data_IF_314647291241
#
_entry.id   IF_314647291241
#
_cell.length_a   1.000
_cell.length_b   1.000
_cell.length_c   1.000
_cell.angle_alpha   90.00
_cell.angle_beta   90.00
_cell.angle_gamma   90.00
#
_symmetry.space_group_name_H-M   'P 1'
#
loop_
_entity.id
_entity.type
_entity.pdbx_description
1 polymer ?
#
# COMPACT_ATOMS: atom_id res chain seq x y z
N UNK A 1 -20.77 -9.42 5.90
CA UNK A 1 -19.82 -8.59 5.50
C UNK A 1 -18.91 -8.18 5.96
N UNK A 2 -17.62 -8.18 4.55
CA UNK A 2 -16.52 -7.86 4.75
C UNK A 2 -16.20 -6.38 4.19
N UNK A 3 -15.54 -6.02 5.44
CA UNK A 3 -15.04 -4.02 5.48
C UNK A 3 -13.89 -4.62 4.40
N UNK A 4 -13.81 -3.58 3.30
CA UNK A 4 -11.94 -3.04 2.95
C UNK A 4 -12.30 -1.79 2.91
N UNK A 5 -10.62 -1.08 3.39
CA UNK A 5 -10.42 0.09 3.16
C UNK A 5 -9.51 0.79 2.32
N UNK A 6 -9.53 1.47 1.44
CA UNK A 6 -8.56 1.83 0.55
C UNK A 6 -7.53 2.82 0.72
N UNK A 7 -6.48 2.67 0.76
CA UNK A 7 -5.39 3.61 1.40
C UNK A 7 -4.64 4.68 0.43
N UNK A 8 -5.25 4.72 -1.06
CA UNK A 8 -5.15 5.43 -1.67
C UNK A 8 -5.58 6.83 -1.79
N UNK A 9 -6.43 6.77 -1.04
CA UNK A 9 -7.39 7.99 -0.10
C UNK A 9 -5.88 8.65 0.31
N UNK A 10 -5.33 8.57 1.20
CA UNK A 10 -4.42 9.51 1.71
C UNK A 10 -3.11 9.65 1.20
N UNK A 11 -2.61 10.80 1.49
CA UNK A 11 -1.25 11.10 0.72
C UNK A 11 -0.20 10.59 1.00
N UNK A 12 0.90 9.85 0.24
CA UNK A 12 1.79 9.08 1.14
C UNK A 12 3.10 8.90 -0.34
N UNK A 13 3.82 9.54 -0.25
CA UNK A 13 4.83 9.29 -1.33
C UNK A 13 5.65 8.00 -0.65
N UNK A 14 6.06 8.03 0.62
CA UNK A 14 7.30 6.94 1.13
C UNK A 14 6.50 5.91 2.17
N UNK A 15 7.07 5.09 2.28
CA UNK A 15 7.10 4.14 3.21
C UNK A 15 6.35 4.54 4.93
N UNK A 16 7.45 5.68 5.22
CA UNK A 16 7.15 6.21 6.50
C UNK A 16 5.70 6.63 6.59
N UNK A 17 5.43 7.77 5.56
CA UNK A 17 4.07 8.14 5.57
C UNK A 17 3.07 7.12 5.26
N UNK A 18 3.16 6.07 4.32
CA UNK A 18 2.14 5.20 4.34
C UNK A 18 1.68 4.62 4.99
N UNK A 19 2.91 4.02 6.36
CA UNK A 19 2.50 3.55 7.74
C UNK A 19 2.04 4.57 8.25
N UNK A 20 2.52 5.39 8.65
CA UNK A 20 1.67 6.63 9.28
C UNK A 20 0.33 6.57 8.93
N UNK A 21 -0.24 6.72 7.84
CA UNK A 21 -1.42 6.87 6.79
C UNK A 21 -2.45 5.73 7.46
N UNK A 22 -1.73 4.68 7.35
CA UNK A 22 -1.89 2.94 8.28
C UNK A 22 -2.67 3.18 9.45
N UNK A 23 -1.34 3.63 10.27
CA UNK A 23 -1.77 4.29 11.55
C UNK A 23 -2.78 4.80 11.92
N UNK A 24 -2.90 5.42 11.77
CA UNK A 24 -3.55 7.42 11.97
C UNK A 24 -5.09 6.78 11.51
N UNK A 25 -5.42 6.25 10.22
CA UNK A 25 -6.95 6.24 9.59
C UNK A 25 -7.33 4.78 9.40
N UNK A 26 -6.76 3.93 8.94
CA UNK A 26 -7.04 2.43 8.68
C UNK A 26 -7.44 1.87 10.20
N UNK A 27 -6.64 1.89 11.53
CA UNK A 27 -6.64 1.01 12.47
C UNK A 27 -8.16 1.85 13.40
N UNK A 28 -7.98 3.33 13.02
CA UNK A 28 -9.21 3.84 13.62
C UNK A 28 -10.28 3.57 13.18
N UNK A 29 -10.26 2.98 11.45
CA UNK A 29 -11.60 2.36 10.79
C UNK A 29 -12.04 1.26 11.16
N UNK A 30 -10.84 0.71 11.35
CA UNK A 30 -11.13 -0.91 12.22
C UNK A 30 -11.77 -1.05 12.97
N UNK A 31 -10.77 0.04 14.07
CA UNK A 31 -11.84 -0.31 15.72
C UNK A 31 -13.25 -0.31 15.66
N UNK A 32 -13.82 0.99 15.00
CA UNK A 32 -15.02 1.87 14.82
C UNK A 32 -15.79 0.38 13.82
N UNK A 33 -15.24 -0.29 12.58
CA UNK A 33 -16.42 -0.93 12.05
C UNK A 33 -15.91 -2.95 12.14
N UNK A 34 -14.94 -3.10 12.43
CA UNK A 34 -14.65 -4.26 12.26
C UNK A 34 -13.30 -4.78 13.70
N UNK A 35 -13.78 -4.34 15.30
CA UNK A 35 -12.49 -4.66 16.34
C UNK A 35 -11.73 -5.76 16.42
N UNK A 36 -13.43 -7.03 16.40
CA UNK A 36 -12.76 -8.08 17.01
C UNK A 36 -12.11 -8.96 15.73
N UNK A 37 -12.22 -8.90 14.12
CA UNK A 37 -11.71 -9.47 13.18
C UNK A 37 -11.01 -8.64 12.38
N UNK A 38 -9.77 -9.37 11.01
CA UNK A 38 -9.10 -8.49 10.18
C UNK A 38 -10.19 -7.71 9.09
N UNK A 39 -9.30 -6.81 9.18
CA UNK A 39 -10.15 -5.95 8.55
C UNK A 39 -9.37 -5.51 6.73
N UNK A 40 -9.70 -6.15 5.72
CA UNK A 40 -9.01 -5.81 4.62
C UNK A 40 -8.73 -4.33 3.82
N UNK A 41 -7.43 -4.50 3.46
CA UNK A 41 -7.27 -2.75 2.79
C UNK A 41 -7.05 -2.86 1.57
N UNK A 42 -7.00 -2.26 1.01
CA UNK A 42 -6.42 -1.96 -0.47
C UNK A 42 -5.39 -0.94 -0.09
N UNK A 43 -3.95 -1.39 -0.55
CA UNK A 43 -3.01 -0.63 -0.51
C UNK A 43 -2.76 0.07 -1.80
N UNK A 44 -2.13 0.97 -1.65
CA UNK A 44 -1.50 1.43 -2.23
C UNK A 44 0.42 1.85 -1.83
N UNK A 45 1.29 1.58 -2.57
CA UNK A 45 2.75 1.82 -2.67
C UNK A 45 3.72 2.57 -3.32
N UNK A 46 3.36 3.92 -3.58
CA UNK A 46 4.42 4.67 -4.67
C UNK A 46 5.77 3.92 -4.68
N UNK A 47 6.67 4.41 -5.72
CA UNK A 47 7.93 3.45 -6.57
C UNK A 47 8.83 3.84 -5.02
N UNK A 48 8.88 4.96 -4.78
CA UNK A 48 9.67 5.27 -3.23
C UNK A 48 9.79 4.52 -2.28
N UNK A 49 8.15 4.08 -1.93
CA UNK A 49 8.04 3.15 -1.01
C UNK A 49 8.49 1.69 -1.11
N UNK A 50 8.16 1.28 -2.55
CA UNK A 50 8.92 -0.40 -2.83
C UNK A 50 10.06 -0.35 -2.83
N UNK A 51 10.73 0.81 -3.07
CA UNK A 51 12.12 0.77 -3.18
C UNK A 51 12.81 0.96 -1.78
N UNK A 52 12.21 1.11 -0.78
CA UNK A 52 11.99 0.67 0.89
C UNK A 52 11.99 -0.32 1.38
N UNK A 53 11.16 -1.14 0.69
CA UNK A 53 11.03 -2.61 1.37
C UNK A 53 11.58 -3.89 0.96
N UNK A 54 12.99 -3.79 1.13
CA UNK A 54 14.33 -4.66 0.99
C UNK A 54 13.55 -5.92 1.67
N UNK A 55 14.29 -7.26 1.69
CA UNK A 55 13.62 -8.55 2.41
C UNK A 55 13.18 -8.48 4.08
N UNK A 56 13.98 -7.71 4.56
CA UNK A 56 13.76 -7.60 6.26
C UNK A 56 12.68 -6.54 6.45
N UNK A 57 12.31 -5.71 5.69
CA UNK A 57 11.59 -4.32 6.06
C UNK A 57 10.22 -4.91 5.29
N UNK A 58 10.20 -5.86 4.38
CA UNK A 58 8.95 -6.47 4.19
C UNK A 58 8.37 -7.24 5.04
N UNK A 59 9.09 -8.36 5.61
CA UNK A 59 9.16 -9.00 6.67
C UNK A 59 8.31 -8.24 8.18
N UNK A 60 9.36 -7.26 8.27
CA UNK A 60 8.91 -6.49 9.36
C UNK A 60 7.46 -5.50 9.22
N UNK A 61 7.25 -5.03 8.01
CA UNK A 61 5.94 -4.60 7.90
C UNK A 61 4.65 -5.35 7.47
N UNK A 62 4.75 -6.57 7.04
CA UNK A 62 4.21 -7.76 7.06
C UNK A 62 3.82 -8.01 8.49
N UNK A 63 4.02 -8.16 9.91
CA UNK A 63 4.17 -8.50 10.57
C UNK A 63 3.64 -7.56 11.70
N UNK A 64 3.82 -6.24 11.43
CA UNK A 64 3.35 -5.15 11.94
C UNK A 64 1.69 -4.71 11.56
N UNK A 65 1.57 -5.31 10.24
CA UNK A 65 0.22 -5.54 9.95
C UNK A 65 -0.77 -6.55 10.21
N UNK A 66 0.15 -7.80 10.39
CA UNK A 66 -0.67 -8.57 10.68
C UNK A 66 -1.18 -8.61 12.57
N UNK A 67 -0.05 -7.52 13.23
CA UNK A 67 -0.83 -7.17 14.83
C UNK A 67 -1.79 -6.76 14.45
N UNK A 68 -1.53 -5.37 13.94
CA UNK A 68 -2.59 -4.65 13.35
C UNK A 68 -3.88 -4.58 12.78
N UNK A 69 -4.44 -6.35 12.79
CA UNK A 69 -5.34 -6.82 12.30
C UNK A 69 -6.03 -6.46 10.57
N UNK A 70 -4.75 -6.12 9.88
CA UNK A 70 -4.60 -5.46 8.70
C UNK A 70 -4.46 -6.31 7.32
N UNK A 71 -5.50 -6.62 6.65
CA UNK A 71 -4.79 -7.94 5.65
C UNK A 71 -4.99 -7.29 4.19
N UNK A 72 -3.79 -6.83 3.54
CA UNK A 72 -3.79 -6.61 2.02
C UNK A 72 -4.27 -7.70 1.51
N UNK A 73 -5.36 -7.07 0.53
CA UNK A 73 -6.18 -7.86 -0.44
C UNK A 73 -6.05 -7.38 -1.96
N UNK A 74 -6.00 -6.22 -1.91
CA UNK A 74 -5.83 -5.48 -3.45
C UNK A 74 -4.73 -4.56 -3.03
N UNK A 75 -4.07 -4.21 -3.95
CA UNK A 75 -2.80 -3.52 -4.23
C UNK A 75 -3.00 -2.23 -5.95
N UNK A 76 -2.81 -1.29 -5.34
CA UNK A 76 -3.16 -0.51 -6.47
C UNK A 76 -1.18 -0.15 -7.11
N UNK A 77 -1.27 -0.41 -8.39
CA UNK A 77 0.06 -0.22 -9.23
C UNK A 77 -0.01 1.01 -9.73
N UNK A 78 -0.82 2.05 -9.78
CA UNK A 78 -0.96 3.41 -10.28
C UNK A 78 -2.18 4.22 -8.86
N UNK A 79 -1.40 5.39 -8.77
CA UNK A 79 -0.03 6.51 -9.70
C UNK A 79 1.35 5.83 -9.25
N UNK A 80 2.44 5.70 -10.08
CA UNK A 80 4.08 5.69 -9.93
C UNK A 80 3.98 6.89 -8.59
N UNK A 81 3.98 7.82 -8.37
CA UNK A 81 4.40 9.16 -7.26
C UNK A 81 3.24 9.61 -6.46
N UNK A 82 3.41 10.25 -6.14
CA UNK A 82 2.78 11.24 -4.66
C UNK A 82 1.50 11.70 -5.72
N UNK A 83 0.21 11.90 -6.01
CA UNK A 83 -0.62 12.38 -6.55
C UNK A 83 -1.86 13.23 -6.06
N UNK A 84 -1.38 13.51 -5.02
CA UNK A 84 -1.97 13.95 -3.72
C UNK A 84 -1.38 15.59 -3.85
N UNK A 85 -0.60 16.13 -4.44
CA UNK A 85 0.31 16.92 -4.94
C UNK A 85 -0.76 17.87 -5.29
N UNK A 86 -0.03 19.19 -5.04
CA UNK A 86 -0.81 20.45 -5.64
C UNK A 86 -2.10 20.25 -7.35
N UNK A 87 -0.91 20.24 -7.75
CA UNK A 87 -0.68 19.92 -9.17
C UNK A 87 -0.29 18.52 -9.57
N UNK A 88 -0.87 17.56 -9.87
CA UNK A 88 -0.50 16.39 -10.76
C UNK A 88 -0.39 16.38 -12.26
N UNK A 89 -1.95 17.00 -12.74
CA UNK A 89 -2.48 16.95 -13.74
C UNK A 89 -2.11 15.38 -14.68
N UNK A 90 -1.39 15.98 -15.65
CA UNK A 90 -0.69 14.15 -16.55
C UNK A 90 -0.15 13.36 -15.61
N UNK A 91 0.89 14.13 -15.01
CA UNK A 91 2.01 13.23 -14.06
C UNK A 91 1.53 12.00 -13.42
N UNK A 92 0.00 11.82 -13.03
CA UNK A 92 -0.44 10.94 -12.20
C UNK A 92 -0.06 9.72 -13.35
N UNK A 93 -0.59 10.09 -14.86
CA UNK A 93 0.17 8.48 -15.40
C UNK A 93 1.59 8.44 -16.10
N UNK A 94 2.15 9.46 -15.74
CA UNK A 94 3.97 8.96 -15.87
C UNK A 94 4.33 7.92 -14.84
N UNK A 95 5.56 6.90 -14.95
CA UNK A 95 6.04 6.80 -16.31
C UNK A 95 4.83 6.05 -17.21
N UNK A 96 5.16 5.74 -18.31
CA UNK A 96 3.80 5.21 -19.09
C UNK A 96 4.31 3.64 -18.85
N UNK A 97 3.91 2.65 -19.44
CA UNK A 97 3.94 1.02 -19.70
C UNK A 97 5.62 0.55 -20.72
N UNK A 98 5.71 1.66 -21.60
CA UNK A 98 6.63 1.85 -22.42
C UNK A 98 8.41 2.38 -21.65
N UNK A 99 8.51 2.46 -20.40
CA UNK A 99 8.90 2.98 -19.09
C UNK A 99 9.47 2.16 -18.70
N UNK A 100 11.41 1.59 -18.52
CA UNK A 100 11.58 1.03 -17.67
C UNK A 100 11.37 1.34 -16.01
N UNK A 101 10.84 2.58 -16.10
CA UNK A 101 10.39 2.99 -14.18
C UNK A 101 9.39 2.29 -13.96
N UNK A 102 8.54 2.49 -14.87
CA UNK A 102 7.41 2.16 -14.72
C UNK A 102 7.45 0.09 -14.76
N UNK A 103 8.03 -0.27 -15.13
CA UNK A 103 8.18 -2.04 -15.75
C UNK A 103 8.97 -2.38 -14.38
N UNK A 104 10.04 -1.71 -13.46
CA UNK A 104 10.83 -1.84 -12.45
C UNK A 104 9.73 -1.61 -10.95
N UNK A 105 8.90 -0.58 -11.03
CA UNK A 105 8.43 -0.38 -10.23
C UNK A 105 7.34 -1.82 -9.92
N UNK A 106 6.86 -1.97 -10.84
CA UNK A 106 5.54 -3.42 -11.31
C UNK A 106 6.23 -4.75 -10.60
N UNK A 107 7.41 -4.39 -11.09
CA UNK A 107 8.09 -6.01 -10.73
C UNK A 107 8.15 -5.77 -9.17
N UNK A 108 8.81 -4.72 -8.62
CA UNK A 108 9.06 -4.55 -7.19
C UNK A 108 7.57 -4.92 -6.30
N UNK A 109 6.82 -4.05 -6.76
CA UNK A 109 5.08 -4.08 -6.30
C UNK A 109 4.88 -5.38 -6.35
N UNK A 110 4.78 -6.77 -7.67
CA UNK A 110 4.71 -7.76 -7.40
C UNK A 110 5.42 -8.37 -6.24
N UNK A 111 6.39 -8.46 -6.34
CA UNK A 111 6.91 -8.82 -5.14
C UNK A 111 6.86 -8.32 -3.45
N UNK A 112 6.80 -7.17 -3.49
CA UNK A 112 5.56 -6.98 -2.63
C UNK A 112 4.31 -8.10 -2.06
N UNK A 113 4.03 -8.00 -3.23
CA UNK A 113 2.44 -8.83 -3.42
C UNK A 113 2.88 -10.29 -2.86
N UNK A 114 3.95 -10.83 -2.61
CA UNK A 114 4.17 -11.99 -2.86
C UNK A 114 4.33 -12.23 -1.28
N UNK A 115 4.66 -11.63 -0.78
CA UNK A 115 5.06 -11.44 0.86
C UNK A 115 3.76 -11.13 1.90
N UNK A 116 2.77 -10.28 1.22
CA UNK A 116 2.12 -9.36 1.67
C UNK A 116 0.62 -10.25 1.95
N UNK A 117 0.52 -10.58 0.77
CA UNK A 117 -1.16 -11.35 0.52
C UNK A 117 -0.72 -12.20 1.54
N UNK A 118 -2.18 -12.69 2.34
CA UNK A 118 -2.30 -14.32 2.96
C UNK A 118 -2.27 -15.21 2.02
N UNK A 119 -1.80 -16.09 2.99
CA UNK A 119 -1.65 -17.55 1.71
C UNK A 119 -2.79 -18.20 1.19
N UNK A 120 -3.98 -18.13 2.38
CA UNK A 120 -5.20 -18.24 2.46
C UNK A 120 -6.17 -17.28 2.18
N UNK A 121 -6.86 -17.39 1.47
CA UNK A 121 -8.41 -16.89 1.58
C UNK A 121 -9.62 -16.79 1.61
#
# INVERSE_FOLDING_TARGET
>A
MQLGYCTNVHAGADLETTRANLEEHAVAVKQLFSPDQPMGIGLWLSSEATQSLGDQELKTFKNWLDQEGLIPFTFNGFPFGDFHQPVVKHAVYLPTWSEQDRLDYTTRLFQCMDTLLPVSY
#
